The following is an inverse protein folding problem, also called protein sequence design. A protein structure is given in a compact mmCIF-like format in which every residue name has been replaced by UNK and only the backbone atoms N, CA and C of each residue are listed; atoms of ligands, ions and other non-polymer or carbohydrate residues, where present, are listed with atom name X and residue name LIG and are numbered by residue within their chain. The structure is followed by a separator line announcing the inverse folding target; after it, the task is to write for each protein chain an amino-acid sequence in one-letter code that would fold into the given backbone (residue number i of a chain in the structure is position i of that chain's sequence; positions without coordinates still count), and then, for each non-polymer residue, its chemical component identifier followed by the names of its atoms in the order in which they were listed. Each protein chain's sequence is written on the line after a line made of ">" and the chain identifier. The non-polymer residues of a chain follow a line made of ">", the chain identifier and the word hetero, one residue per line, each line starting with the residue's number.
data_IF_295177482030
#
_entry.id   IF_295177482030
#
_cell.length_a   1.000
_cell.length_b   1.000
_cell.length_c   1.000
_cell.angle_alpha   90.00
_cell.angle_beta   90.00
_cell.angle_gamma   90.00
#
_symmetry.space_group_name_H-M   'P 1'
#
loop_
_entity.id
_entity.type
_entity.pdbx_description
1 polymer ?
#
# COMPACT_ATOMS: atom_id res chain seq x y z
N UNK A 1 -6.51 7.25 -27.05
CA UNK A 1 -6.67 6.17 -26.00
C UNK A 1 -5.66 6.20 -24.82
N UNK A 2 -6.06 7.65 -24.08
CA UNK A 2 -4.62 7.44 -23.10
C UNK A 2 -4.85 6.73 -21.87
N UNK A 3 -4.27 5.66 -21.26
CA UNK A 3 -5.06 4.39 -20.31
C UNK A 3 -4.58 5.26 -18.77
N UNK A 4 -4.52 5.80 -18.26
CA UNK A 4 -4.02 6.23 -16.80
C UNK A 4 -4.70 7.18 -16.60
N UNK A 5 -6.27 8.01 -16.04
CA UNK A 5 -6.75 8.42 -15.21
C UNK A 5 -7.08 8.31 -13.90
N UNK A 6 -6.14 8.63 -12.88
CA UNK A 6 -6.33 8.49 -11.51
C UNK A 6 -7.76 9.71 -11.40
N UNK A 7 -8.49 8.42 -10.80
CA UNK A 7 -9.82 9.42 -10.13
C UNK A 7 -9.92 8.80 -8.88
N UNK A 8 -9.20 10.11 -7.99
CA UNK A 8 -9.30 10.32 -6.21
C UNK A 8 -10.10 10.91 -6.29
N UNK A 9 -11.01 11.03 -5.42
CA UNK A 9 -12.01 12.08 -5.14
C UNK A 9 -11.30 13.27 -4.70
N UNK A 10 -11.28 14.15 -5.26
CA UNK A 10 -10.66 15.85 -4.91
C UNK A 10 -10.71 16.61 -3.72
N UNK A 11 -10.89 15.85 -2.59
CA UNK A 11 -10.55 16.81 -1.08
C UNK A 11 -9.44 16.13 -0.19
N UNK A 12 -8.50 16.60 0.19
CA UNK A 12 -7.43 16.79 1.12
C UNK A 12 -5.90 16.50 1.14
N UNK A 13 -5.71 17.50 1.37
CA UNK A 13 -4.05 17.89 0.80
C UNK A 13 -3.26 16.30 2.14
N UNK A 14 -3.37 15.85 2.40
CA UNK A 14 -2.39 14.33 2.89
C UNK A 14 -2.11 13.49 2.14
N UNK A 15 -1.47 14.09 1.06
CA UNK A 15 -1.41 12.87 0.14
C UNK A 15 0.31 12.27 0.45
N UNK A 16 1.20 12.94 1.16
CA UNK A 16 2.58 12.68 1.65
C UNK A 16 2.51 11.77 3.05
N UNK A 17 1.38 12.37 3.83
CA UNK A 17 0.96 11.14 5.16
C UNK A 17 0.98 9.54 4.74
N UNK A 18 -0.04 9.59 3.86
CA UNK A 18 -0.62 8.38 3.76
C UNK A 18 0.39 7.84 2.80
N UNK A 19 1.60 7.61 2.11
CA UNK A 19 2.35 7.28 1.46
C UNK A 19 3.32 6.68 2.75
N UNK A 20 3.88 7.92 3.86
CA UNK A 20 4.51 7.71 4.99
C UNK A 20 4.34 6.35 5.51
N UNK A 21 3.39 6.21 5.77
CA UNK A 21 2.46 5.26 6.41
C UNK A 21 2.68 3.37 6.06
N UNK A 22 3.00 3.45 4.73
CA UNK A 22 2.80 2.45 4.25
C UNK A 22 4.69 2.62 3.97
N UNK A 23 5.23 2.66 4.22
CA UNK A 23 7.18 3.02 4.01
C UNK A 23 7.74 1.67 4.58
N UNK A 24 7.42 1.75 5.63
CA UNK A 24 7.79 0.53 6.63
C UNK A 24 7.21 -0.85 6.00
N UNK A 25 6.47 -0.76 5.57
CA UNK A 25 5.11 -1.56 5.40
C UNK A 25 5.80 -2.19 3.96
N UNK A 26 6.42 -1.23 3.01
CA UNK A 26 6.93 -1.94 1.69
C UNK A 26 8.40 -2.19 1.68
N UNK A 27 9.14 -1.32 2.40
CA UNK A 27 10.20 -1.49 2.73
C UNK A 27 10.33 -3.47 3.67
N UNK A 28 9.63 -3.30 4.56
CA UNK A 28 9.35 -5.11 4.93
C UNK A 28 8.66 -5.78 3.61
N UNK A 29 8.09 -5.49 3.14
CA UNK A 29 7.71 -6.54 1.65
C UNK A 29 8.73 -6.64 0.68
N UNK A 30 9.71 -5.56 0.50
CA UNK A 30 10.98 -5.64 -0.41
C UNK A 30 12.32 -6.47 -0.02
N UNK A 31 12.15 -6.14 1.38
CA UNK A 31 13.16 -7.09 2.09
C UNK A 31 12.92 -9.05 2.48
N UNK A 32 11.86 -9.30 1.79
CA UNK A 32 11.32 -10.06 1.30
C UNK A 32 10.19 -10.82 2.38
N UNK A 33 9.80 -9.80 3.43
CA UNK A 33 9.18 -10.13 4.72
C UNK A 33 8.00 -9.74 4.25
N UNK A 34 7.12 -11.12 4.32
CA UNK A 34 5.49 -10.90 4.00
C UNK A 34 4.01 -11.58 5.16
N UNK A 35 4.69 -11.45 6.47
CA UNK A 35 3.79 -12.11 7.48
C UNK A 35 4.35 -11.43 8.94
N UNK A 36 3.39 -10.78 9.54
CA UNK A 36 3.22 -10.54 10.68
C UNK A 36 3.77 -8.99 10.41
N UNK A 37 3.26 -8.52 9.49
CA UNK A 37 2.80 -6.83 8.76
C UNK A 37 1.63 -6.71 9.52
N UNK A 38 1.40 -5.27 10.09
CA UNK A 38 0.19 -4.24 10.38
C UNK A 38 -0.49 -3.60 9.87
N UNK A 39 -1.34 -3.03 9.61
CA UNK A 39 -1.95 -2.33 8.79
C UNK A 39 -2.22 -0.77 9.38
N UNK A 40 -1.41 0.52 9.16
CA UNK A 40 -1.26 1.35 9.90
C UNK A 40 -2.29 2.08 10.25
N UNK A 41 -3.13 2.11 9.73
CA UNK A 41 -4.55 2.90 9.53
C UNK A 41 -5.80 2.30 11.24
N UNK A 42 -5.44 0.54 10.91
CA UNK A 42 -6.26 0.14 12.06
C UNK A 42 -6.36 -0.86 12.77
N UNK A 43 -4.06 -1.34 12.69
CA UNK A 43 -3.33 -1.85 13.31
C UNK A 43 -3.52 -3.34 13.37
N UNK A 44 -4.99 -4.07 12.70
CA UNK A 44 -4.81 -5.06 11.95
C UNK A 44 -3.91 -5.71 11.37
N UNK A 45 -3.64 -7.19 11.36
CA UNK A 45 -2.78 -7.82 10.51
C UNK A 45 -3.19 -7.94 8.62
N UNK A 46 -2.17 -7.45 8.21
CA UNK A 46 -1.91 -7.54 6.78
C UNK A 46 -2.24 -8.99 6.18
N UNK A 47 -3.41 -8.95 5.51
CA UNK A 47 -3.64 -10.86 4.80
C UNK A 47 -3.48 -10.61 3.23
N UNK A 48 -3.13 -9.91 2.99
CA UNK A 48 -3.34 -9.08 0.95
C UNK A 48 -2.12 -8.77 0.61
N UNK A 49 -1.27 -9.56 0.39
CA UNK A 49 0.23 -8.92 -0.01
C UNK A 49 0.45 -9.64 -1.31
N UNK A 50 0.45 -8.83 -2.15
CA UNK A 50 1.16 -9.37 -3.43
C UNK A 50 2.34 -8.83 -4.03
N UNK A 51 3.26 -9.33 -4.35
CA UNK A 51 4.74 -9.19 -4.66
C UNK A 51 4.74 -9.71 -6.34
N UNK A 52 4.96 -8.98 -7.31
CA UNK A 52 5.15 -9.18 -8.81
C UNK A 52 5.87 -8.13 -9.46
N UNK A 53 7.31 -8.71 -9.33
CA UNK A 53 8.56 -8.04 -9.67
C UNK A 53 8.15 -7.14 -10.95
N UNK A 54 8.31 -5.92 -10.98
CA UNK A 54 8.42 -4.90 -10.04
C UNK A 54 7.11 -4.21 -9.38
N UNK A 55 6.31 -5.12 -9.08
CA UNK A 55 4.97 -4.30 -8.78
C UNK A 55 4.58 -4.87 -7.21
N UNK A 56 4.34 -3.58 -6.61
CA UNK A 56 3.69 -4.41 -4.98
C UNK A 56 2.28 -4.24 -4.43
N UNK A 57 1.47 -4.54 -3.97
CA UNK A 57 0.26 -4.35 -3.93
C UNK A 57 0.21 -4.71 -2.48
N UNK A 58 -0.44 -3.81 -1.63
CA UNK A 58 -0.54 -4.23 -0.19
C UNK A 58 -2.04 -3.78 0.41
N UNK A 59 -2.82 -4.72 0.80
CA UNK A 59 -4.32 -4.10 1.06
C UNK A 59 -4.30 -4.47 2.39
N UNK A 60 -5.15 -4.21 3.29
CA UNK A 60 -6.13 -4.45 4.43
C UNK A 60 -7.75 -4.71 4.48
N UNK A 61 -7.69 -5.90 4.63
CA UNK A 61 -9.17 -6.33 4.46
C UNK A 61 -10.01 -5.90 5.48
N UNK A 62 -9.78 -5.24 6.44
CA UNK A 62 -10.28 -4.62 7.73
C UNK A 62 -10.58 -3.66 7.53
N UNK A 63 -10.33 -2.61 7.67
CA UNK A 63 -9.85 -1.49 6.89
C UNK A 63 -10.41 -1.00 5.15
N UNK A 64 -10.21 -1.70 3.87
CA UNK A 64 -9.70 -1.72 2.99
C UNK A 64 -9.20 -1.06 2.61
N UNK A 65 -8.28 -0.24 3.24
CA UNK A 65 -6.83 0.52 2.95
C UNK A 65 -5.75 -0.05 2.57
N UNK A 66 -4.87 0.49 1.52
CA UNK A 66 -3.81 -0.25 0.78
C UNK A 66 -3.35 0.66 -0.17
N UNK A 67 -1.91 0.21 -0.79
CA UNK A 67 -0.88 0.58 -1.04
C UNK A 67 -0.70 0.08 -3.12
N UNK A 68 -0.79 0.53 -3.61
CA UNK A 68 -0.35 -0.53 -4.81
C UNK A 68 0.66 0.81 -5.39
N UNK A 69 1.88 0.24 -6.13
CA UNK A 69 3.02 0.76 -6.09
C UNK A 69 4.55 0.06 -7.44
N UNK A 70 4.97 0.78 -7.97
CA UNK A 70 6.13 -0.08 -8.40
C UNK A 70 7.23 -0.04 -7.24
N UNK A 71 8.50 -0.73 -7.26
CA UNK A 71 9.44 -0.86 -6.38
C UNK A 71 10.65 -1.16 -7.89
N UNK A 72 11.01 0.01 -7.72
CA UNK A 72 12.80 0.15 -8.52
C UNK A 72 13.44 1.17 -8.28
#
# INVERSE_FOLDING_TARGET
>A
REPWQWSLPADSGSDLDGLSLWMDVVQAVHNGRRTGLVCPFCSEPLDDITVQDPHVRVRCRHCNEGFEGRIG
#
